data_IF_295563310990
#
_entry.id   IF_295563310990
#
_cell.length_a   1.000
_cell.length_b   1.000
_cell.length_c   1.000
_cell.angle_alpha   90.00
_cell.angle_beta   90.00
_cell.angle_gamma   90.00
#
_symmetry.space_group_name_H-M   'P 1'
#
loop_
_entity.id
_entity.type
_entity.pdbx_description
1 polymer ?
#
# COMPACT_ATOMS: atom_id res chain seq x y z
N UNK A 1 -1.96 13.28 16.73
CA UNK A 1 -2.61 12.55 16.25
C UNK A 1 -2.89 12.01 14.84
N UNK A 2 -3.74 13.28 14.73
CA UNK A 2 -4.30 13.27 12.85
C UNK A 2 -3.00 13.22 11.90
N UNK A 3 -2.09 14.62 12.23
CA UNK A 3 -0.99 14.26 11.20
C UNK A 3 0.09 13.23 11.14
N UNK A 4 -0.11 12.38 12.34
CA UNK A 4 1.06 11.05 12.39
C UNK A 4 -0.05 9.93 11.40
N UNK A 5 -1.51 10.20 11.52
CA UNK A 5 -2.32 9.03 10.93
C UNK A 5 -1.66 9.33 8.97
N UNK A 6 -1.69 10.40 8.83
CA UNK A 6 -2.00 11.14 7.48
C UNK A 6 -0.72 10.60 6.95
N UNK A 7 0.67 10.74 7.70
CA UNK A 7 1.91 10.44 7.26
C UNK A 7 2.15 9.08 6.70
N UNK A 8 1.44 8.22 7.86
CA UNK A 8 1.65 6.50 7.74
C UNK A 8 0.41 6.23 6.74
N UNK A 9 -0.61 6.77 6.34
CA UNK A 9 -1.21 6.68 4.94
C UNK A 9 -0.90 7.09 3.82
N UNK A 10 0.07 8.00 3.84
CA UNK A 10 0.67 8.58 2.86
C UNK A 10 1.61 7.85 2.67
N UNK A 11 2.83 7.42 3.75
CA UNK A 11 4.00 6.47 3.30
C UNK A 11 3.36 4.95 2.66
N UNK A 12 2.35 4.46 3.39
CA UNK A 12 1.70 3.32 2.45
C UNK A 12 1.48 3.29 1.46
N UNK A 13 0.76 4.56 0.87
CA UNK A 13 -0.07 4.48 -0.34
C UNK A 13 1.19 4.44 -1.82
N UNK A 14 2.12 5.24 -1.05
CA UNK A 14 3.71 5.30 -1.87
C UNK A 14 4.02 3.49 -1.91
N UNK A 15 4.09 2.61 -0.93
CA UNK A 15 4.82 1.69 -0.99
C UNK A 15 4.10 0.90 -1.65
N UNK A 16 2.51 0.97 -1.71
CA UNK A 16 1.43 0.05 -2.58
C UNK A 16 1.87 0.35 -4.08
N UNK A 17 2.08 1.64 -4.39
CA UNK A 17 2.65 1.93 -5.71
C UNK A 17 4.03 1.58 -5.95
N UNK A 18 4.86 1.47 -5.49
CA UNK A 18 6.13 0.77 -5.29
C UNK A 18 5.67 -0.98 -5.64
N UNK A 19 5.07 -1.44 -5.31
CA UNK A 19 4.75 -2.83 -4.94
C UNK A 19 3.84 -3.05 -6.61
N UNK A 20 3.47 -2.03 -7.44
CA UNK A 20 2.96 -2.57 -8.95
C UNK A 20 4.18 -2.75 -9.73
N UNK A 21 5.67 -2.05 -9.61
CA UNK A 21 6.55 -1.60 -10.36
C UNK A 21 7.02 -3.33 -10.55
N UNK A 22 7.25 -4.06 -12.09
CA UNK A 22 7.64 -5.07 -12.03
C UNK A 22 8.57 -5.56 -11.23
N UNK A 23 8.78 -6.84 -10.89
CA UNK A 23 9.65 -7.88 -10.02
C UNK A 23 10.20 -6.57 -8.30
N UNK A 24 9.66 -5.61 -8.13
CA UNK A 24 9.41 -5.12 -6.98
C UNK A 24 9.50 -5.84 -5.78
N UNK A 25 9.17 -7.13 -5.81
CA UNK A 25 9.00 -8.36 -4.77
C UNK A 25 9.89 -9.08 -4.40
N UNK A 26 10.94 -8.89 -5.49
CA UNK A 26 11.95 -9.48 -5.75
C UNK A 26 13.42 -8.73 -4.98
N UNK A 27 13.22 -7.30 -4.75
CA UNK A 27 14.08 -6.53 -4.40
C UNK A 27 13.93 -7.24 -2.65
N UNK A 28 15.21 -7.67 -2.19
CA UNK A 28 15.55 -7.99 -0.72
C UNK A 28 14.82 -6.74 0.33
N UNK A 29 14.83 -5.52 0.15
CA UNK A 29 14.35 -4.27 0.39
C UNK A 29 12.80 -4.33 0.67
N UNK A 30 12.79 -4.88 -0.37
CA UNK A 30 10.92 -4.78 -0.29
C UNK A 30 10.30 -5.95 0.44
N UNK A 31 10.74 -7.27 0.12
CA UNK A 31 10.62 -7.84 1.18
C UNK A 31 10.53 -8.18 2.64
N UNK A 32 11.89 -7.18 3.38
CA UNK A 32 12.37 -6.57 4.25
C UNK A 32 10.65 -5.74 4.64
N UNK A 33 10.64 -4.70 4.21
CA UNK A 33 9.49 -3.56 4.25
C UNK A 33 8.00 -4.23 4.32
N UNK A 34 7.67 -5.16 3.39
CA UNK A 34 6.52 -6.29 3.59
C UNK A 34 6.44 -7.14 5.05
N UNK A 35 7.62 -7.66 5.58
CA UNK A 35 8.05 -8.11 6.48
C UNK A 35 7.44 -7.15 8.04
N UNK A 36 8.16 -5.76 7.83
CA UNK A 36 7.80 -5.11 8.65
C UNK A 36 6.29 -4.84 9.17
N UNK A 37 5.88 -3.85 7.81
CA UNK A 37 4.37 -4.12 7.66
C UNK A 37 3.58 -5.05 8.46
N UNK A 38 3.71 -6.30 7.84
CA UNK A 38 2.50 -7.57 8.31
C UNK A 38 3.09 -7.67 10.21
N UNK A 39 4.21 -7.55 10.32
CA UNK A 39 4.54 -7.65 11.86
C UNK A 39 3.52 -6.46 13.12
N UNK A 40 3.16 -5.63 12.22
CA UNK A 40 2.60 -4.33 13.00
C UNK A 40 1.51 -4.34 12.23
N UNK A 41 0.38 -5.15 13.70
CA UNK A 41 -1.23 -4.85 13.22
C UNK A 41 -1.84 -3.73 12.57
N UNK A 42 -0.80 -2.60 13.24
CA UNK A 42 -1.86 -1.29 12.77
C UNK A 42 -1.18 -0.96 11.07
N UNK A 43 -0.05 -1.09 10.99
CA UNK A 43 0.41 -0.85 9.63
C UNK A 43 -0.14 -1.92 8.91
N UNK A 44 -0.48 -3.17 8.85
CA UNK A 44 -0.92 -4.07 7.98
C UNK A 44 -2.75 -3.72 7.83
N UNK A 45 -3.12 -3.27 9.09
CA UNK A 45 -4.34 -2.56 8.64
C UNK A 45 -4.77 -1.32 7.81
N UNK A 46 -3.74 -0.57 7.84
CA UNK A 46 -4.10 1.12 6.96
C UNK A 46 -3.54 0.13 5.38
N UNK A 47 -2.86 -0.88 5.33
CA UNK A 47 -2.36 -1.29 3.80
C UNK A 47 -3.13 -2.13 3.64
N UNK A 48 -3.46 -2.81 4.40
CA UNK A 48 -4.84 -3.80 4.10
C UNK A 48 -6.04 -2.82 3.15
N UNK A 49 -6.35 -2.13 4.15
CA UNK A 49 -6.92 -1.00 3.44
C UNK A 49 -6.70 -0.14 1.97
N UNK A 50 -5.59 0.49 2.01
CA UNK A 50 -5.16 1.51 0.82
C UNK A 50 -5.51 0.17 -0.38
N UNK A 51 -4.60 -0.95 -0.25
CA UNK A 51 -4.81 -2.03 -1.32
C UNK A 51 -5.96 -2.37 -1.93
N UNK A 52 -6.92 -2.02 -0.95
CA UNK A 52 -8.66 -2.52 -1.52
C UNK A 52 -9.28 -1.10 -1.95
N UNK A 53 -8.68 0.05 -1.54
CA UNK A 53 -8.75 0.81 -2.37
C UNK A 53 -8.18 1.52 -3.63
N UNK A 54 -6.90 1.10 -3.63
CA UNK A 54 -6.36 1.19 -5.09
C UNK A 54 -6.58 0.33 -6.01
N UNK A 55 -7.00 -0.78 -5.66
CA UNK A 55 -7.53 -2.40 -6.43
C UNK A 55 -9.52 -1.54 -6.93
N UNK A 56 -9.94 -0.79 -6.30
CA UNK A 56 -11.47 -0.39 -6.81
C UNK A 56 -11.43 0.46 -7.55
N UNK A 57 -9.96 1.61 -7.67
CA UNK A 57 -10.15 2.70 -8.55
C UNK A 57 -9.45 1.95 -9.52
N UNK A 58 -9.22 1.08 -9.99
CA UNK A 58 -8.54 0.69 -10.79
C UNK A 58 -9.87 0.23 -11.97
N UNK A 59 -11.25 -0.09 -11.19
CA UNK A 59 -11.83 -0.61 -11.33
C UNK A 59 -12.97 0.25 -12.29
N UNK A 60 -12.94 1.31 -11.52
CA UNK A 60 -14.46 2.35 -12.04
C UNK A 60 -13.84 3.61 -13.03
N UNK A 61 -12.22 3.26 -13.42
CA UNK A 61 -11.75 3.64 -14.58
C UNK A 61 -12.37 3.19 -15.82
N UNK A 62 -13.14 1.79 -15.63
CA UNK A 62 -13.33 1.45 -16.91
C UNK A 62 -14.96 1.61 -17.77
N UNK A 63 -15.37 2.28 -16.76
CA UNK A 63 -17.40 2.11 -16.85
C UNK A 63 -17.66 3.70 -17.43
N UNK A 64 -16.90 4.36 -18.71
CA UNK A 64 -17.65 5.35 -19.16
C UNK A 64 -17.41 5.34 -20.41
N UNK A 65 -18.33 4.53 -21.60
CA UNK A 65 -18.26 4.25 -22.56
C UNK A 65 -19.94 3.98 -22.97
#
# INVERSE_FOLDING_TARGET
FEKQDELKRSAMRAVVALLTIPEAEKSPLMSEFQSQISSNQELAAIFDSIQRDSSSANMESMDTS
#
